data_IF_357462281153
#
_entry.id   IF_357462281153
#
_cell.length_a   1.000
_cell.length_b   1.000
_cell.length_c   1.000
_cell.angle_alpha   90.00
_cell.angle_beta   90.00
_cell.angle_gamma   90.00
#
_symmetry.space_group_name_H-M   'P 1'
#
loop_
_entity.id
_entity.type
_entity.pdbx_description
1 polymer ?
#
# COMPACT_ATOMS: atom_id res chain seq x y z
N UNK A 1 -7.71 -11.01 -21.68
CA UNK A 1 -8.28 -10.02 -20.98
C UNK A 1 -7.67 -9.66 -19.79
N UNK A 2 -7.29 -8.17 -19.38
CA UNK A 2 -6.63 -8.15 -17.97
C UNK A 2 -8.13 -8.19 -16.84
N UNK A 3 -7.62 -8.84 -15.64
CA UNK A 3 -8.06 -9.18 -14.90
C UNK A 3 -8.52 -7.76 -14.10
N UNK A 4 -9.70 -7.13 -13.91
CA UNK A 4 -9.18 -6.32 -13.44
C UNK A 4 -10.79 -5.71 -11.75
N UNK A 5 -10.11 -5.76 -10.33
CA UNK A 5 -10.98 -5.84 -9.45
C UNK A 5 -10.35 -4.38 -8.85
N UNK A 6 -11.71 -3.74 -8.69
CA UNK A 6 -12.00 -1.96 -7.99
C UNK A 6 -12.94 -2.66 -6.92
N UNK A 7 -11.84 -2.24 -5.33
CA UNK A 7 -12.34 -2.56 -4.38
C UNK A 7 -12.58 -0.84 -3.56
N UNK A 8 -13.63 -0.84 -2.94
CA UNK A 8 -13.86 0.66 -2.77
C UNK A 8 -14.47 0.48 -1.11
N UNK A 9 -14.57 1.57 -0.32
CA UNK A 9 -15.28 1.69 1.01
C UNK A 9 -14.63 2.75 1.83
N UNK A 10 -15.43 2.89 2.86
CA UNK A 10 -15.40 4.41 3.83
C UNK A 10 -13.73 3.81 4.23
N UNK A 11 -13.50 4.96 4.92
CA UNK A 11 -12.05 4.36 5.73
C UNK A 11 -12.48 3.45 7.17
N UNK A 12 -11.52 2.53 7.32
CA UNK A 12 -11.85 1.47 8.48
C UNK A 12 -12.71 0.43 7.89
N UNK A 13 -12.99 0.53 6.31
CA UNK A 13 -13.96 -0.51 5.69
C UNK A 13 -13.24 -2.15 5.68
N UNK A 14 -12.16 -2.10 6.04
CA UNK A 14 -10.87 -3.33 5.77
C UNK A 14 -10.46 -3.63 4.18
N UNK A 15 -10.35 -2.65 3.21
CA UNK A 15 -10.40 -2.46 1.82
C UNK A 15 -8.97 -2.60 1.56
N UNK A 16 -8.03 -2.30 2.60
CA UNK A 16 -6.66 -2.48 2.28
C UNK A 16 -6.23 -3.77 2.60
N UNK A 17 -7.25 -4.45 3.47
CA UNK A 17 -6.57 -6.11 4.34
C UNK A 17 -7.39 -6.84 3.15
N UNK A 18 -8.41 -6.73 2.29
CA UNK A 18 -9.20 -7.53 1.61
C UNK A 18 -7.74 -7.17 0.14
N UNK A 19 -7.39 -6.13 -0.05
CA UNK A 19 -6.31 -5.91 -1.48
C UNK A 19 -5.27 -7.22 -0.94
N UNK A 20 -4.76 -7.28 0.45
CA UNK A 20 -3.17 -8.05 0.54
C UNK A 20 -3.55 -9.49 -0.25
N UNK A 21 -5.27 -9.91 0.21
CA UNK A 21 -5.38 -11.27 -0.60
C UNK A 21 -4.70 -11.24 -2.07
N UNK A 22 -5.59 -10.21 -2.63
CA UNK A 22 -5.68 -10.38 -4.37
C UNK A 22 -3.80 -9.88 -4.33
N UNK A 23 -3.12 -9.46 -3.97
CA UNK A 23 -1.91 -9.46 -3.88
C UNK A 23 -0.67 -10.09 -3.77
N UNK A 24 -1.24 -11.13 -2.86
CA UNK A 24 -0.69 -12.63 -2.53
C UNK A 24 -1.07 -13.65 -3.74
N UNK A 25 -1.79 -13.49 -4.18
CA UNK A 25 -2.54 -14.27 -5.15
C UNK A 25 -1.62 -13.57 -7.09
N UNK A 26 -0.81 -12.55 -6.72
CA UNK A 26 -0.37 -12.05 -8.24
C UNK A 26 -0.92 -10.69 -8.57
N UNK A 27 -2.32 -10.41 -7.97
CA UNK A 27 -2.52 -8.85 -8.41
C UNK A 27 -1.57 -7.70 -8.05
N UNK A 28 -0.79 -7.05 -9.36
CA UNK A 28 -0.51 -5.85 -9.04
C UNK A 28 -1.42 -4.53 -8.51
N UNK A 29 -0.67 -3.96 -7.24
CA UNK A 29 -2.41 -2.42 -7.09
C UNK A 29 -1.68 -1.17 -7.62
N UNK A 30 -2.56 -0.43 -8.39
CA UNK A 30 -2.50 0.09 -8.90
C UNK A 30 -3.43 0.99 -8.34
N UNK A 31 -3.27 1.80 -8.01
CA UNK A 31 -3.95 3.30 -7.17
C UNK A 31 -4.14 4.01 -8.36
N UNK A 32 -5.31 4.80 -8.48
CA UNK A 32 -5.84 5.99 -9.65
C UNK A 32 -4.82 7.05 -9.11
N UNK A 33 -4.09 7.51 -7.75
CA UNK A 33 -3.36 8.29 -7.50
C UNK A 33 -1.91 7.88 -7.54
N UNK A 34 -1.42 6.94 -8.26
CA UNK A 34 -0.03 6.45 -8.24
C UNK A 34 0.65 6.97 -8.67
N UNK A 35 0.39 7.30 -10.14
CA UNK A 35 0.72 8.65 -10.75
C UNK A 35 1.75 10.18 -9.82
N UNK A 36 0.63 10.76 -9.17
CA UNK A 36 0.67 11.57 -8.60
C UNK A 36 1.92 11.34 -7.23
N UNK A 37 1.46 10.28 -6.61
CA UNK A 37 2.13 10.22 -5.73
C UNK A 37 3.94 9.59 -6.13
N UNK A 38 4.03 9.13 -7.05
CA UNK A 38 5.44 9.37 -7.64
C UNK A 38 5.95 10.32 -7.85
N UNK A 39 4.96 11.34 -8.19
CA UNK A 39 5.69 12.40 -8.67
C UNK A 39 6.20 13.42 -7.10
N UNK A 40 5.22 13.07 -6.25
CA UNK A 40 5.77 14.06 -4.98
C UNK A 40 7.09 12.88 -4.35
N UNK A 41 7.14 11.26 -4.17
CA UNK A 41 8.46 10.81 -3.96
C UNK A 41 9.67 11.23 -4.85
N UNK A 42 9.87 11.35 -5.93
CA UNK A 42 11.03 12.10 -7.03
C UNK A 42 10.87 13.21 -6.35
N UNK A 43 10.69 14.27 -5.48
CA UNK A 43 10.17 15.86 -5.49
C UNK A 43 11.18 15.77 -3.89
N UNK A 44 10.80 14.97 -3.21
CA UNK A 44 10.92 14.84 -2.05
C UNK A 44 12.30 14.48 -2.18
N UNK A 45 12.83 13.25 -2.71
CA UNK A 45 14.20 12.44 -3.02
C UNK A 45 15.56 13.07 -3.42
N UNK A 46 14.73 14.26 -4.61
CA UNK A 46 15.22 15.10 -4.49
C UNK A 46 16.18 16.20 -3.89
N UNK A 47 15.27 16.29 -2.58
CA UNK A 47 15.79 17.31 -1.73
C UNK A 47 16.49 16.64 -0.57
N UNK A 48 17.18 15.07 -0.64
CA UNK A 48 17.86 14.19 0.31
C UNK A 48 16.63 13.87 1.55
N UNK A 49 15.22 13.61 1.20
CA UNK A 49 14.64 13.43 2.22
C UNK A 49 14.93 11.72 2.12
N UNK A 50 15.57 10.92 3.25
CA UNK A 50 15.68 9.60 3.47
C UNK A 50 14.54 8.65 2.88
N UNK A 51 14.21 7.83 2.10
CA UNK A 51 13.78 6.77 1.98
C UNK A 51 12.65 6.50 2.84
N UNK A 52 13.16 6.08 3.72
CA UNK A 52 11.95 5.60 5.01
C UNK A 52 10.70 6.49 5.53
N UNK A 53 11.33 8.33 5.62
CA UNK A 53 10.64 9.05 5.75
C UNK A 53 9.88 9.77 4.66
N UNK A 54 10.03 9.61 3.11
CA UNK A 54 9.23 9.43 2.29
C UNK A 54 8.31 8.81 2.33
N UNK A 55 8.19 7.46 2.54
CA UNK A 55 7.06 6.44 2.45
C UNK A 55 6.04 6.85 3.83
N UNK A 56 6.91 7.20 5.03
CA UNK A 56 6.16 7.79 6.18
C UNK A 56 5.31 9.13 5.56
N UNK A 57 5.76 10.04 4.81
CA UNK A 57 5.67 11.39 4.30
C UNK A 57 3.77 10.64 3.00
N UNK A 58 4.19 9.67 2.55
CA UNK A 58 3.04 9.78 1.54
C UNK A 58 2.00 8.22 1.85
N UNK A 59 2.40 7.39 2.69
CA UNK A 59 1.68 6.30 2.88
C UNK A 59 1.44 6.18 3.89
N UNK A 60 2.28 6.40 5.30
CA UNK A 60 2.46 6.32 6.81
C UNK A 60 1.94 7.34 7.63
N UNK A 61 2.51 7.37 8.66
CA UNK A 61 1.96 7.97 9.93
C UNK A 61 2.55 9.70 9.71
N UNK A 62 3.25 10.34 9.16
CA UNK A 62 3.92 11.32 8.19
C UNK A 62 3.04 12.34 7.60
N UNK A 63 2.05 11.41 7.42
CA UNK A 63 1.04 11.96 6.03
C UNK A 63 0.27 13.16 6.16
N UNK A 64 -0.21 13.20 7.60
CA UNK A 64 -0.72 14.59 8.45
C UNK A 64 0.34 15.83 8.91
N UNK A 65 1.48 15.66 9.31
CA UNK A 65 2.42 16.11 9.92
C UNK A 65 2.82 17.39 8.56
N UNK A 66 3.16 18.79 8.39
CA UNK A 66 3.41 19.97 7.80
C UNK A 66 5.00 19.29 7.65
N UNK A 67 5.46 19.80 6.85
CA UNK A 67 7.24 19.70 6.07
C UNK A 67 7.16 20.84 5.54
N UNK A 68 8.90 21.53 5.85
CA UNK A 68 9.42 22.35 4.71
C UNK A 68 9.51 21.56 3.54
N UNK A 69 9.83 20.59 3.35
CA UNK A 69 10.19 19.96 2.02
C UNK A 69 9.01 20.18 1.17
N UNK A 70 7.62 20.35 1.64
CA UNK A 70 6.82 21.04 0.95
C UNK A 70 5.71 22.29 1.21
N UNK A 71 7.09 23.18 1.54
CA UNK A 71 6.76 24.78 2.22
C UNK A 71 5.26 24.82 3.38
N UNK A 72 5.57 23.78 4.03
CA UNK A 72 5.18 24.27 5.43
C UNK A 72 3.38 23.27 5.27
N UNK A 73 3.06 22.84 3.90
CA UNK A 73 2.04 21.83 4.07
C UNK A 73 2.03 20.50 4.56
N UNK A 74 1.12 19.73 4.62
CA UNK A 74 1.27 18.22 4.82
C UNK A 74 1.23 17.34 3.53
N UNK A 75 1.73 16.71 3.45
CA UNK A 75 1.86 15.33 2.26
C UNK A 75 0.84 15.28 1.86
N UNK A 76 -0.59 15.14 2.72
CA UNK A 76 -2.13 14.81 2.37
C UNK A 76 -2.09 16.17 1.87
N UNK A 77 -2.09 17.15 2.45
CA UNK A 77 -2.92 18.54 1.78
C UNK A 77 -2.17 18.99 1.09
N UNK A 78 -0.73 18.62 0.46
CA UNK A 78 -0.13 18.37 -0.89
C UNK A 78 -0.71 18.25 -1.99
N UNK A 79 -1.10 16.68 -2.04
CA UNK A 79 -1.46 15.53 -2.56
C UNK A 79 -2.86 16.08 -2.84
N UNK A 80 -3.95 16.77 -1.98
CA UNK A 80 -4.96 17.02 -2.42
C UNK A 80 -5.13 18.36 -3.45
N UNK A 81 -3.51 19.06 -2.47
CA UNK A 81 -3.52 20.35 -4.36
C UNK A 81 -3.71 20.20 -5.88
N UNK A 82 -1.94 19.12 -4.97
CA UNK A 82 -1.61 18.81 -6.61
C UNK A 82 -2.91 17.67 -7.18
N UNK A 83 -3.07 16.89 -6.67
CA UNK A 83 -4.37 15.77 -7.49
C UNK A 83 -5.88 16.72 -8.00
N UNK A 84 -6.11 17.84 -7.14
CA UNK A 84 -7.49 18.24 -7.78
C UNK A 84 -7.23 19.70 -8.44
N UNK A 85 -6.43 20.82 -8.04
CA UNK A 85 -6.33 22.05 -8.32
C UNK A 85 -5.07 21.94 -9.07
N UNK A 86 -4.49 21.66 -9.39
CA UNK A 86 -3.16 21.29 -10.42
C UNK A 86 -3.66 20.12 -11.39
N UNK A 87 -3.90 18.71 -10.75
CA UNK A 87 -4.15 17.66 -12.12
C UNK A 87 -5.45 18.23 -12.45
N UNK A 88 -6.80 17.94 -11.62
CA UNK A 88 -8.02 18.23 -12.35
C UNK A 88 -8.54 19.35 -13.10
N UNK A 89 -8.04 20.21 -12.33
CA UNK A 89 -8.73 21.67 -12.40
C UNK A 89 -8.09 22.19 -13.82
N UNK A 90 -6.94 22.46 -13.43
CA UNK A 90 -5.97 22.65 -14.80
C UNK A 90 -5.21 22.08 -15.86
N UNK A 91 -4.93 21.07 -15.79
CA UNK A 91 -4.55 19.92 -16.80
C UNK A 91 -5.79 19.71 -17.30
N UNK A 92 -6.80 18.39 -16.84
CA UNK A 92 -7.69 17.43 -17.07
C UNK A 92 -8.55 16.73 -16.17
N UNK A 93 -9.38 16.60 -16.22
CA UNK A 93 -10.33 15.62 -15.03
C UNK A 93 -10.31 14.56 -14.81
N UNK A 94 -9.53 14.14 -16.18
CA UNK A 94 -9.20 12.47 -16.13
C UNK A 94 -8.10 11.82 -16.19
N UNK A 95 -7.30 13.58 -15.95
CA UNK A 95 -5.66 13.10 -16.00
C UNK A 95 -5.00 11.69 -15.39
N UNK A 96 -5.70 11.81 -14.20
CA UNK A 96 -5.00 10.52 -13.18
C UNK A 96 -6.01 8.91 -13.75
N UNK A 97 -7.03 9.37 -14.08
CA UNK A 97 -7.79 7.92 -15.03
C UNK A 97 -7.34 7.51 -15.84
N UNK A 98 -7.07 8.44 -16.96
CA UNK A 98 -5.93 8.01 -18.01
C UNK A 98 -4.73 7.51 -17.58
N UNK A 99 -3.78 8.08 -16.84
CA UNK A 99 -2.28 7.56 -16.47
C UNK A 99 -3.08 6.06 -15.84
N UNK A 100 -3.75 6.29 -15.13
CA UNK A 100 -4.31 4.33 -14.16
C UNK A 100 -4.60 3.44 -15.92
N UNK A 101 -5.55 4.04 -16.58
CA UNK A 101 -5.72 3.19 -18.35
C UNK A 101 -4.77 2.42 -18.14
N UNK A 102 -3.55 3.61 -18.59
CA UNK A 102 -2.52 3.22 -19.48
C UNK A 102 -1.56 2.02 -18.68
N UNK A 103 -1.60 2.26 -17.52
CA UNK A 103 -1.18 1.69 -16.44
C UNK A 103 -1.08 0.37 -16.18
N UNK A 104 -2.79 -0.23 -16.49
CA UNK A 104 -3.47 -1.37 -16.08
C UNK A 104 -3.69 -1.76 -17.55
N UNK A 105 -4.00 -1.43 -19.01
CA UNK A 105 -3.57 -2.12 -19.68
C UNK A 105 -2.48 -3.47 -20.05
N UNK A 106 -0.86 -2.75 -19.33
CA UNK A 106 -0.17 -3.49 -19.39
C UNK A 106 0.29 -4.58 -18.73
N UNK A 107 -0.78 -4.40 -17.40
CA UNK A 107 -0.45 -5.43 -16.54
C UNK A 107 -1.85 -6.87 -16.83
N UNK A 108 -1.75 -8.16 -16.40
CA UNK A 108 -2.91 -9.53 -16.19
C UNK A 108 -3.66 -9.85 -15.34
N UNK A 109 -3.68 -9.00 -14.03
CA UNK A 109 -4.23 -9.24 -12.76
C UNK A 109 -4.14 -7.77 -12.48
N UNK A 110 -4.91 -7.23 -11.90
CA UNK A 110 -4.71 -5.75 -11.07
C UNK A 110 -6.14 -5.75 -10.07
N UNK A 111 -5.28 -5.09 -9.01
CA UNK A 111 -6.43 -4.42 -8.14
C UNK A 111 -6.62 -2.74 -7.89
N UNK A 112 -7.41 -2.22 -7.65
CA UNK A 112 -7.49 -0.76 -7.45
C UNK A 112 -8.37 -0.36 -5.94
N UNK A 113 -7.47 0.05 -5.27
CA UNK A 113 -8.38 0.21 -3.47
C UNK A 113 -8.88 1.77 -3.34
N UNK A 114 -8.58 2.48 -4.19
CA UNK A 114 -8.65 4.15 -4.62
C UNK A 114 -10.40 4.50 -5.04
N UNK A 115 -10.97 3.70 -5.69
CA UNK A 115 -12.01 4.15 -6.69
C UNK A 115 -12.70 4.84 -5.62
N UNK A 116 -13.14 6.19 -5.85
CA UNK A 116 -14.10 7.45 -5.01
C UNK A 116 -14.77 7.99 -5.32
N UNK A 117 -14.35 8.43 -6.82
CA UNK A 117 -15.33 9.29 -8.12
C UNK A 117 -15.80 8.76 -9.15
N UNK A 118 -17.35 9.03 -9.38
CA UNK A 118 -17.82 8.50 -10.77
C UNK A 118 -17.08 8.11 -11.57
N UNK A 119 -16.08 9.15 -12.26
CA UNK A 119 -15.41 9.04 -13.59
C UNK A 119 -14.48 7.61 -13.28
N UNK A 120 -13.77 7.28 -12.01
CA UNK A 120 -12.80 6.62 -11.95
C UNK A 120 -13.62 5.00 -12.10
N UNK A 121 -14.52 4.56 -11.41
CA UNK A 121 -15.98 3.89 -11.48
C UNK A 121 -16.21 3.39 -12.98
N UNK A 122 -16.48 4.96 -13.40
CA UNK A 122 -16.73 4.40 -14.76
C UNK A 122 -15.28 4.02 -15.63
N UNK A 123 -14.30 4.57 -15.32
CA UNK A 123 -12.79 4.29 -15.87
C UNK A 123 -12.84 2.57 -15.52
N UNK A 124 -12.96 1.86 -14.29
CA UNK A 124 -12.73 0.66 -14.17
C UNK A 124 -13.46 -0.13 -14.95
N UNK A 125 -14.83 0.25 -14.96
CA UNK A 125 -15.96 -0.80 -15.83
C UNK A 125 -15.48 -0.37 -17.49
N UNK A 126 -15.15 0.61 -17.97
CA UNK A 126 -14.90 0.92 -19.13
C UNK A 126 -13.21 -0.15 -19.91
N UNK A 127 -12.82 -0.24 -18.91
CA UNK A 127 -11.32 -0.97 -19.22
C UNK A 127 -11.69 -2.84 -18.44
N UNK A 128 -13.07 -2.53 -18.87
CA UNK A 128 -13.73 -4.75 -18.21
C UNK A 128 -13.65 -4.95 -17.20
N UNK A 129 -13.10 -4.15 -15.55
CA UNK A 129 -13.21 -4.18 -14.56
C UNK A 129 -14.40 -4.14 -13.89
N UNK A 130 -14.43 -4.86 -12.63
CA UNK A 130 -15.88 -4.97 -11.24
C UNK A 130 -15.28 -4.54 -10.17
N UNK A 131 -15.87 -3.44 -10.07
CA UNK A 131 -16.11 -2.59 -8.63
C UNK A 131 -16.79 -3.13 -7.59
N UNK A 132 -15.93 -3.85 -6.34
CA UNK A 132 -16.43 -4.42 -5.07
C UNK A 132 -16.64 -3.50 -4.18
N UNK A 133 -17.38 -2.92 -2.88
CA UNK A 133 -17.49 -1.86 -1.95
C UNK A 133 -17.61 -2.95 -0.80
N UNK A 134 -16.35 -3.26 0.14
CA UNK A 134 -16.63 -3.49 1.33
C UNK A 134 -17.30 -2.29 2.49
N UNK A 135 -18.11 -3.41 3.25
CA UNK A 135 -18.96 -2.48 4.41
C UNK A 135 -18.56 -2.99 5.69
N UNK A 136 -18.42 -2.07 6.32
CA UNK A 136 -18.20 -1.95 7.61
C UNK A 136 -18.49 -1.48 8.98
N UNK A 137 -19.64 -1.80 9.84
CA UNK A 137 -20.19 -1.06 10.80
C UNK A 137 -18.89 -0.43 11.18
N UNK A 138 -18.21 0.59 10.80
CA UNK A 138 -17.65 1.37 11.91
C UNK A 138 -18.21 2.13 12.64
N UNK A 139 -17.49 3.25 13.40
CA UNK A 139 -18.13 3.86 14.32
C UNK A 139 -17.18 5.95 13.82
N UNK A 140 -17.75 5.47 12.84
CA UNK A 140 -17.39 6.89 11.58
C UNK A 140 -18.42 7.49 11.69
N UNK A 141 -18.29 8.63 12.87
CA UNK A 141 -19.16 9.38 12.94
C UNK A 141 -19.51 10.38 11.56
N UNK A 142 -20.60 10.51 10.72
CA UNK A 142 -21.38 10.08 9.71
C UNK A 142 -21.45 11.65 8.83
N UNK A 143 -21.30 12.47 10.48
CA UNK A 143 -21.24 14.05 9.99
C UNK A 143 -19.59 14.33 9.57
N UNK A 144 -19.01 13.79 9.28
CA UNK A 144 -17.36 14.02 9.11
C UNK A 144 -16.74 13.08 7.84
N UNK A 145 -18.23 12.65 6.76
CA UNK A 145 -17.68 12.43 5.28
C UNK A 145 -16.41 13.36 4.66
N UNK A 146 -15.47 13.54 4.83
CA UNK A 146 -15.15 13.89 3.35
C UNK A 146 -15.41 14.30 2.10
N UNK A 147 -15.17 15.30 1.88
CA UNK A 147 -15.78 15.55 0.26
C UNK A 147 -14.93 14.49 -0.33
N UNK A 148 -13.63 13.55 -0.25
CA UNK A 148 -13.79 12.70 -1.21
C UNK A 148 -14.14 11.13 -0.93
N UNK A 149 -15.06 11.14 0.75
CA UNK A 149 -16.04 9.63 0.38
C UNK A 149 -17.68 10.10 0.15
N UNK A 150 -17.91 10.75 -0.15
CA UNK A 150 -18.99 11.50 -0.49
C UNK A 150 -20.21 10.83 -1.11
N UNK A 151 -19.07 10.54 -2.91
CA UNK A 151 -19.68 9.40 -3.30
C UNK A 151 -19.69 7.86 -3.08
N UNK A 152 -18.70 7.39 -2.11
CA UNK A 152 -18.48 5.89 -2.39
C UNK A 152 -19.93 4.97 -1.75
N UNK A 153 -20.84 5.79 -0.81
CA UNK A 153 -22.26 4.85 -1.04
C UNK A 153 -23.21 4.72 -2.23
N UNK A 154 -22.83 5.54 -3.15
CA UNK A 154 -23.47 5.71 -4.40
C UNK A 154 -23.07 5.01 -5.69
N UNK A 155 -21.86 4.63 -5.48
CA UNK A 155 -20.94 4.52 -6.29
C UNK A 155 -21.47 3.26 -6.73
N UNK A 156 -22.11 2.37 -8.53
CA UNK A 156 -22.23 1.32 -8.65
C UNK A 156 -21.37 0.35 -8.63
N UNK A 157 -21.78 -0.87 -7.84
CA UNK A 157 -20.74 -1.74 -7.63
C UNK A 157 -21.25 -2.62 -7.80
N UNK A 158 -20.78 -4.01 -8.44
CA UNK A 158 -20.74 -5.39 -8.78
C UNK A 158 -21.65 -6.37 -7.49
N UNK A 159 -20.78 -5.86 -6.49
CA UNK A 159 -21.54 -6.79 -5.59
C UNK A 159 -21.07 -5.76 -3.88
N UNK A 160 -21.75 -5.91 -3.25
CA UNK A 160 -21.43 -5.65 -1.55
C UNK A 160 -20.39 -6.80 -0.70
N UNK A 161 -19.42 -6.65 -0.24
CA UNK A 161 -18.71 -7.35 0.84
C UNK A 161 -18.87 -7.02 2.09
N UNK A 162 -19.46 -7.75 2.47
CA UNK A 162 -19.89 -7.62 4.38
C UNK A 162 -18.73 -8.17 5.23
N UNK A 163 -18.21 -7.17 5.84
CA UNK A 163 -17.47 -6.57 6.76
C UNK A 163 -17.41 -6.65 8.23
N UNK A 164 -18.32 -7.04 8.53
CA UNK A 164 -18.57 -7.38 10.03
C UNK A 164 -17.92 -8.30 10.75
N UNK A 165 -17.44 -9.72 10.08
CA UNK A 165 -16.49 -10.28 10.70
C UNK A 165 -15.14 -10.25 11.23
N UNK A 166 -14.57 -11.40 11.62
CA UNK A 166 -12.70 -11.33 11.77
C UNK A 166 -12.12 -11.35 10.18
N UNK A 167 -10.75 -11.26 10.32
CA UNK A 167 -10.25 -10.54 9.51
C UNK A 167 -9.93 -11.95 8.73
N UNK A 168 -9.89 -13.21 9.03
CA UNK A 168 -10.14 -14.66 8.50
C UNK A 168 -11.20 -14.42 7.70
N UNK A 169 -12.51 -14.18 8.01
CA UNK A 169 -13.83 -14.37 7.71
C UNK A 169 -13.80 -13.79 6.31
N UNK A 170 -13.25 -12.57 6.66
CA UNK A 170 -12.89 -11.19 4.88
C UNK A 170 -12.26 -12.01 4.22
N UNK A 171 -10.77 -12.76 4.35
CA UNK A 171 -9.62 -13.30 4.08
C UNK A 171 -10.77 -14.86 2.75
N UNK A 172 -11.34 -15.43 3.98
CA UNK A 172 -11.77 -16.51 3.08
C UNK A 172 -12.73 -15.86 1.89
N UNK A 173 -13.41 -14.78 2.26
CA UNK A 173 -14.48 -14.45 1.77
C UNK A 173 -13.86 -13.69 0.09
N UNK A 174 -12.90 -13.07 0.35
CA UNK A 174 -11.96 -12.53 -1.07
C UNK A 174 -11.22 -13.69 -1.56
N UNK A 175 -10.33 -14.70 -0.99
CA UNK A 175 -10.26 -16.28 -1.45
C UNK A 175 -11.68 -16.59 -2.77
N UNK A 176 -12.88 -16.71 -1.54
CA UNK A 176 -13.62 -17.73 -2.77
C UNK A 176 -14.03 -17.08 -3.69
N UNK A 177 -14.49 -15.60 -3.27
CA UNK A 177 -15.03 -14.44 -4.68
C UNK A 177 -14.12 -14.57 -5.91
N UNK A 178 -12.32 -14.21 -5.65
CA UNK A 178 -11.99 -14.07 -7.09
C UNK A 178 -11.23 -15.34 -7.30
N UNK A 179 -10.62 -15.88 -6.56
CA UNK A 179 -9.56 -17.18 -6.46
C UNK A 179 -10.48 -18.23 -6.63
N UNK A 180 -11.69 -18.54 -6.95
CA UNK A 180 -12.47 -19.53 -6.69
C UNK A 180 -12.86 -20.77 -5.86
N UNK A 181 -13.30 -21.95 -5.90
CA UNK A 181 -12.89 -22.88 -5.30
C UNK A 181 -11.63 -23.36 -5.30
N UNK A 182 -10.29 -22.39 -4.91
CA UNK A 182 -9.14 -23.50 -4.27
C UNK A 182 -9.53 -24.64 -3.47
N UNK A 183 -8.72 -26.03 -3.92
CA UNK A 183 -9.05 -27.00 -3.34
C UNK A 183 -8.85 -26.61 -2.00
N UNK A 184 -9.54 -27.31 -0.87
CA UNK A 184 -9.38 -26.91 0.51
C UNK A 184 -8.13 -27.23 0.78
N UNK A 185 -7.83 -28.35 0.47
CA UNK A 185 -6.37 -29.18 0.64
C UNK A 185 -5.39 -28.36 -0.39
N UNK A 186 -5.09 -27.80 -1.29
CA UNK A 186 -4.54 -26.97 -1.71
C UNK A 186 -4.01 -25.75 -1.02
N UNK A 187 -4.75 -25.27 -1.32
CA UNK A 187 -5.09 -23.69 0.60
C UNK A 187 -4.52 -24.23 1.46
N UNK A 188 -4.86 -24.79 1.97
CA UNK A 188 -4.11 -25.14 3.60
C UNK A 188 -2.80 -26.33 3.48
N UNK A 189 -2.66 -26.88 2.06
CA UNK A 189 -0.99 -27.11 1.85
C UNK A 189 -0.03 -25.86 1.10
N UNK A 190 -0.85 -24.66 0.81
CA UNK A 190 0.14 -23.63 0.76
C UNK A 190 0.19 -22.91 1.69
N UNK A 191 -0.45 -22.55 2.73
CA UNK A 191 -0.67 -22.47 4.23
C UNK A 191 0.22 -23.07 5.05
N UNK A 192 0.10 -24.26 4.94
CA UNK A 192 1.35 -25.02 5.89
C UNK A 192 2.67 -24.74 4.84
N UNK A 193 2.47 -24.81 3.79
CA UNK A 193 3.60 -24.74 2.95
C UNK A 193 4.73 -23.33 3.12
N UNK A 194 3.95 -22.23 3.95
CA UNK A 194 4.31 -20.67 4.02
C UNK A 194 4.84 -21.30 5.71
N UNK A 195 5.96 -22.09 5.90
CA UNK A 195 6.95 -21.89 7.06
C UNK A 195 8.40 -22.02 5.98
N UNK A 196 8.51 -20.48 5.46
CA UNK A 196 9.79 -20.18 4.74
C UNK A 196 10.87 -20.16 5.58
N UNK A 197 11.58 -21.49 6.26
CA UNK A 197 12.83 -21.30 6.61
C UNK A 197 13.69 -20.75 5.69
N UNK A 198 14.38 -19.27 5.30
CA UNK A 198 15.30 -18.75 5.03
C UNK A 198 16.46 -18.36 6.16
N UNK A 199 17.35 -18.77 5.22
CA UNK A 199 18.63 -18.25 6.21
C UNK A 199 19.30 -17.44 5.07
N UNK A 200 19.49 -16.13 5.95
CA UNK A 200 19.68 -14.74 4.84
C UNK A 200 21.31 -14.86 5.59
N UNK A 201 22.23 -15.30 4.82
CA UNK A 201 23.64 -15.05 4.94
C UNK A 201 23.75 -13.50 4.32
N UNK A 202 24.09 -12.58 4.67
CA UNK A 202 24.41 -11.55 4.31
C UNK A 202 26.36 -11.31 4.53
N UNK A 203 26.49 -11.61 3.64
CA UNK A 203 27.91 -11.27 3.23
C UNK A 203 28.65 -10.07 3.06
N UNK A 204 28.84 -9.07 4.36
CA UNK A 204 29.02 -8.10 3.95
C UNK A 204 30.59 -7.66 3.79
N UNK A 205 30.77 -6.92 2.68
CA UNK A 205 32.24 -6.35 2.27
C UNK A 205 32.70 -5.75 3.43
N UNK A 206 34.00 -6.42 3.63
CA UNK A 206 35.19 -5.95 4.90
C UNK A 206 35.43 -4.74 4.39
N UNK A 207 35.05 -3.78 3.35
CA UNK A 207 35.31 -2.82 3.52
C UNK A 207 33.46 -1.72 2.62
N UNK A 208 32.98 -1.15 3.07
CA UNK A 208 32.05 -0.58 2.61
C UNK A 208 32.11 0.40 1.80
N UNK A 209 32.18 0.36 0.29
CA UNK A 209 32.50 1.22 -0.57
C UNK A 209 30.97 1.46 -0.85
N UNK A 210 31.16 3.19 -0.63
CA UNK A 210 30.01 3.88 -0.95
C UNK A 210 28.36 3.32 0.09
N UNK A 211 28.66 3.45 1.30
CA UNK A 211 27.10 4.14 2.16
C UNK A 211 27.44 5.16 2.43
N UNK A 212 27.08 6.39 1.95
CA UNK A 212 27.10 8.23 2.42
C UNK A 212 26.37 7.36 3.79
N UNK A 213 27.13 7.55 4.89
CA UNK A 213 26.54 7.56 6.09
C UNK A 213 27.62 8.68 6.82
N UNK A 214 26.70 9.77 6.58
CA UNK A 214 27.40 11.10 7.89
C UNK A 214 27.12 10.13 8.90
N UNK A 215 27.82 10.64 9.81
CA UNK A 215 27.48 10.97 11.23
C UNK A 215 28.78 11.03 11.80
N UNK A 216 28.78 12.63 13.41
CA UNK A 216 29.37 12.96 13.72
C UNK A 216 29.94 12.78 15.35
N UNK A 217 29.76 11.00 14.96
CA UNK A 217 30.38 10.34 16.32
C UNK A 217 31.65 10.05 16.26
N UNK A 218 32.28 9.64 15.24
CA UNK A 218 33.69 9.15 15.24
C UNK A 218 33.35 7.78 15.45
N UNK A 219 32.41 7.19 15.33
CA UNK A 219 32.34 5.18 15.47
C UNK A 219 31.39 5.19 14.89
N UNK A 220 31.40 4.55 13.37
CA UNK A 220 30.57 3.66 12.86
C UNK A 220 30.19 2.57 13.61
N UNK A 221 28.63 2.30 13.56
CA UNK A 221 28.06 0.79 14.02
C UNK A 221 28.53 -0.19 13.67
N UNK A 222 28.77 -1.22 13.97
CA UNK A 222 29.39 -2.55 13.49
C UNK A 222 27.88 -2.54 12.72
N UNK A 223 27.97 -3.40 11.29
CA UNK A 223 26.87 -3.56 9.87
C UNK A 223 26.13 -4.63 11.21
N UNK A 224 25.99 -5.33 12.15
CA UNK A 224 25.33 -5.82 12.93
C UNK A 224 24.63 -5.38 14.16
N UNK A 225 24.79 -3.49 14.48
CA UNK A 225 24.20 -2.91 14.81
C UNK A 225 23.39 -2.24 14.15
N UNK A 226 24.06 -1.88 12.77
CA UNK A 226 22.67 -0.94 12.02
C UNK A 226 21.33 -1.77 11.61
N UNK A 227 21.69 -3.79 11.12
CA UNK A 227 20.71 -4.11 10.89
C UNK A 227 20.09 -4.28 12.47
N UNK A 228 20.55 -4.73 13.40
CA UNK A 228 19.40 -4.52 14.62
C UNK A 228 18.66 -3.57 14.36
N UNK A 229 19.08 -2.22 14.19
CA UNK A 229 18.21 -0.83 14.47
C UNK A 229 17.62 -0.89 13.63
N UNK A 230 17.22 -1.21 12.24
CA UNK A 230 16.31 -1.47 10.85
C UNK A 230 15.78 -2.70 11.28
N UNK A 231 16.36 -3.69 11.90
CA UNK A 231 14.79 -4.40 12.56
C UNK A 231 13.74 -4.01 13.48
N UNK A 232 14.33 -3.64 14.26
CA UNK A 232 13.66 -2.99 15.37
C UNK A 232 12.91 -1.46 14.67
N UNK A 233 13.57 -0.68 13.89
CA UNK A 233 12.30 0.06 13.32
C UNK A 233 10.70 -1.10 12.28
N UNK A 234 11.55 -1.69 11.88
CA UNK A 234 10.63 -2.65 11.05
C UNK A 234 9.24 -3.08 12.67
N UNK A 235 9.63 -2.91 13.33
CA UNK A 235 8.85 -3.66 14.56
C UNK A 235 8.00 -2.62 15.08
N UNK A 236 8.37 -0.99 14.87
CA UNK A 236 7.60 -0.01 14.97
C UNK A 236 6.76 0.51 14.22
N UNK A 237 7.04 0.43 12.74
CA UNK A 237 6.60 1.15 11.23
C UNK A 237 5.53 -0.60 11.04
N UNK A 238 3.91 -0.28 11.98
CA UNK A 238 2.94 -1.14 11.34
C UNK A 238 2.54 -0.91 10.02
N UNK A 239 1.90 -2.19 9.32
CA UNK A 239 1.01 -2.38 7.92
C UNK A 239 1.39 -3.05 7.06
N UNK A 240 2.78 -3.49 7.28
CA UNK A 240 3.37 -3.99 5.70
C UNK A 240 2.86 -5.73 5.99
N UNK A 241 2.75 -6.90 5.16
CA UNK A 241 2.87 -7.87 5.78
C UNK A 241 4.13 -8.35 5.72
N UNK A 242 5.19 -8.14 5.29
CA UNK A 242 6.52 -8.17 5.66
C UNK A 242 7.05 -7.64 7.16
N UNK A 243 6.41 -6.77 7.84
CA UNK A 243 6.81 -6.47 8.92
C UNK A 243 5.51 -7.69 9.98
N UNK A 244 4.39 -7.61 9.20
CA UNK A 244 3.33 -8.47 10.39
C UNK A 244 4.34 -10.37 10.25
N UNK A 245 4.76 -10.37 9.15
CA UNK A 245 5.46 -11.60 9.23
C UNK A 245 6.58 -12.28 9.76
N UNK A 246 8.00 -10.46 9.84
CA UNK A 246 8.95 -10.78 10.36
C UNK A 246 9.03 -10.53 12.19
N UNK A 247 7.67 -10.37 12.29
CA UNK A 247 7.13 -9.85 14.37
C UNK A 247 6.27 -11.25 14.75
N UNK A 248 5.86 -11.88 13.74
CA UNK A 248 5.26 -13.72 14.16
C UNK A 248 5.63 -14.65 14.65
N UNK A 249 7.38 -14.24 13.77
CA UNK A 249 8.29 -15.82 13.89
C UNK A 249 9.41 -15.34 14.72
N UNK A 250 9.94 -16.47 15.35
CA UNK A 250 11.21 -16.56 15.95
C UNK A 250 12.39 -16.72 15.37
N UNK A 251 13.15 -15.15 15.53
CA UNK A 251 14.03 -15.25 14.49
C UNK A 251 15.80 -15.05 15.75
N UNK A 252 16.61 -15.97 15.34
CA UNK A 252 17.85 -16.07 16.12
C UNK A 252 18.92 -15.35 15.47
N UNK A 253 19.66 -14.67 15.72
CA UNK A 253 20.28 -13.44 15.00
C UNK A 253 22.39 -13.85 15.94
N UNK A 254 22.39 -15.03 14.90
CA UNK A 254 23.70 -15.09 15.29
C UNK A 254 25.03 -14.67 14.50
N UNK A 255 25.80 -13.61 14.56
CA UNK A 255 26.72 -12.17 14.30
C UNK A 255 27.93 -13.38 14.45
N UNK A 256 28.55 -13.74 13.35
CA UNK A 256 30.15 -13.95 13.00
C UNK A 256 30.85 -13.01 12.65
N UNK A 257 31.96 -12.69 12.96
CA UNK A 257 32.77 -11.39 12.21
C UNK A 257 33.75 -12.63 11.75
N UNK A 258 33.91 -12.58 10.84
CA UNK A 258 35.30 -13.55 9.81
C UNK A 258 36.27 -12.66 9.55
#
# INVERSE_FOLDING_TARGET
>A
MTNIVGLTGLKGSGKDTAAKVLKAAGFEEVKMAEGLKRMIRAFLYYQGVESLDVERMIEGDLKEVPTEFLGGKSPREFMQLLGTEFGRKLINDDLWVDAWKRRTATLENVVTTDIRFPNEAQALADAGGELYRIERDTDVNTFSLHESEKYIPTLPVKAVIDNQGTIDELNQEMILRFLGPIDHAELMAAMEAITIRYQITIDMPSHPHQFDTYHETGKNPSPAKMLEDELHLARSVDSTPWADYIMSGEFEIEGRVL
#
